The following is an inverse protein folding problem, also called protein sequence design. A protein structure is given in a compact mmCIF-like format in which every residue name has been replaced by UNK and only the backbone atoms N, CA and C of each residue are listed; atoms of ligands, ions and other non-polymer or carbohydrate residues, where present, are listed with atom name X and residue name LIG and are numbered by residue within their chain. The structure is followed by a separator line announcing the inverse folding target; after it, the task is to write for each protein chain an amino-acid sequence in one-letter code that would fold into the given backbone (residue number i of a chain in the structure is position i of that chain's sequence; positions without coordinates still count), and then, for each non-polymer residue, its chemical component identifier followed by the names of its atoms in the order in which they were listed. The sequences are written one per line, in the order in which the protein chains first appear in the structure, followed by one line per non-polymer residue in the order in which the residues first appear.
data_IF_503818143073
#
_entry.id   IF_503818143073
#
_cell.length_a   1.000
_cell.length_b   1.000
_cell.length_c   1.000
_cell.angle_alpha   90.00
_cell.angle_beta   90.00
_cell.angle_gamma   90.00
#
_symmetry.space_group_name_H-M   'P 1'
#
loop_
_entity.id
_entity.type
_entity.pdbx_description
1 polymer ?
#
# COMPACT_ATOMS: atom_id res chain seq x y z
N UNK A 1 1.06 -10.89 26.19
CA UNK A 1 -0.02 -10.27 26.31
C UNK A 1 0.32 -8.80 26.35
N UNK A 2 -0.19 -8.50 24.94
CA UNK A 2 0.11 -7.10 24.28
C UNK A 2 -0.96 -6.36 24.86
N UNK A 3 -0.53 -4.74 25.64
CA UNK A 3 -1.45 -4.32 25.92
C UNK A 3 -2.16 -2.78 25.11
N UNK A 4 -2.86 -2.05 25.88
CA UNK A 4 -3.71 -0.94 24.98
C UNK A 4 -2.63 0.31 24.32
N UNK A 5 -2.15 0.72 24.10
CA UNK A 5 -1.47 1.49 23.07
C UNK A 5 -2.05 2.73 22.58
N UNK A 6 -1.28 3.57 22.47
CA UNK A 6 -1.75 4.94 21.13
C UNK A 6 -3.51 5.53 21.43
N UNK A 7 -3.55 5.18 22.24
CA UNK A 7 -4.78 5.58 22.73
C UNK A 7 -5.35 6.39 23.13
N UNK A 8 -5.01 8.24 22.37
CA UNK A 8 -4.71 9.38 22.22
C UNK A 8 -4.64 10.14 21.35
N UNK A 9 -4.70 8.70 19.64
CA UNK A 9 -4.29 9.31 18.70
C UNK A 9 -5.18 10.08 17.91
N UNK A 10 -4.64 11.12 17.47
CA UNK A 10 -5.55 11.91 16.84
C UNK A 10 -6.32 13.03 17.53
N UNK A 11 -6.30 13.18 18.89
CA UNK A 11 -6.87 13.76 19.56
C UNK A 11 -6.47 15.70 19.28
N UNK A 12 -5.47 15.45 19.21
CA UNK A 12 -4.54 17.50 18.85
C UNK A 12 -5.61 17.41 17.89
N UNK A 13 -5.94 17.09 17.04
CA UNK A 13 -6.64 17.35 15.84
C UNK A 13 -8.21 17.07 15.57
N UNK A 14 -8.74 16.57 17.03
CA UNK A 14 -9.92 16.44 17.41
C UNK A 14 -10.27 15.34 16.16
N UNK A 15 -9.31 14.39 16.10
CA UNK A 15 -10.15 12.85 15.18
C UNK A 15 -9.91 11.81 16.19
N UNK A 16 -10.22 10.60 15.89
CA UNK A 16 -10.10 9.33 16.45
C UNK A 16 -9.10 8.59 15.14
N UNK A 17 -7.82 8.75 15.09
CA UNK A 17 -6.85 7.76 14.90
C UNK A 17 -6.07 6.56 15.66
N UNK A 18 -6.86 6.05 16.72
CA UNK A 18 -6.43 5.09 17.66
C UNK A 18 -6.84 4.11 16.63
N UNK A 19 -5.58 2.91 16.40
CA UNK A 19 -5.98 1.80 16.36
C UNK A 19 -5.00 1.05 14.92
N UNK A 20 -4.85 0.48 13.80
CA UNK A 20 -3.51 0.46 12.88
C UNK A 20 -2.51 -0.29 13.34
N UNK A 21 -1.79 -0.24 13.04
CA UNK A 21 0.16 -0.93 12.98
C UNK A 21 0.79 0.04 12.73
N UNK A 22 1.61 -0.45 14.26
CA UNK A 22 2.99 -0.37 14.34
C UNK A 22 4.42 -0.27 13.18
N UNK A 23 5.18 0.53 12.96
CA UNK A 23 5.50 -0.04 10.92
C UNK A 23 6.49 -1.36 11.44
N UNK A 24 7.18 -1.25 12.39
CA UNK A 24 8.04 -1.94 12.55
C UNK A 24 8.92 -2.24 14.47
N UNK A 25 10.25 -1.95 14.50
CA UNK A 25 10.40 -2.17 16.10
C UNK A 25 9.86 -0.64 16.40
N UNK A 26 9.53 0.70 16.21
CA UNK A 26 9.14 1.69 16.03
C UNK A 26 7.90 1.99 16.99
N UNK A 27 7.35 2.71 17.23
CA UNK A 27 5.93 3.42 17.44
C UNK A 27 5.28 4.20 16.60
N UNK A 28 5.71 4.17 15.30
CA UNK A 28 5.67 5.18 14.34
C UNK A 28 4.15 4.55 13.61
N UNK A 29 2.97 4.73 13.24
CA UNK A 29 2.32 4.45 12.27
C UNK A 29 2.84 5.22 10.79
N UNK A 30 3.25 4.41 9.69
CA UNK A 30 3.61 5.12 8.37
C UNK A 30 2.63 4.87 7.39
N UNK A 31 1.64 5.33 7.51
CA UNK A 31 0.23 5.25 6.35
C UNK A 31 0.56 4.83 5.02
N UNK A 32 1.69 5.10 4.28
CA UNK A 32 2.45 4.41 3.27
C UNK A 32 2.96 2.31 2.92
N UNK A 33 3.78 2.30 3.80
CA UNK A 33 3.84 0.91 4.31
C UNK A 33 2.67 0.08 4.94
N UNK A 34 1.79 0.68 5.69
CA UNK A 34 0.54 -0.16 6.02
C UNK A 34 -0.44 -0.57 5.24
N UNK A 35 -0.38 0.34 4.45
CA UNK A 35 -1.69 0.26 3.32
C UNK A 35 -1.22 -0.72 2.06
N UNK A 36 0.54 -0.71 1.68
CA UNK A 36 1.27 -1.76 1.13
C UNK A 36 0.98 -2.92 1.90
N UNK A 37 1.00 -2.98 3.39
CA UNK A 37 1.04 -4.47 3.73
C UNK A 37 -0.12 -4.78 3.14
N UNK A 38 -1.14 -4.06 3.87
CA UNK A 38 -2.73 -4.61 3.63
C UNK A 38 -3.12 -4.86 2.38
N UNK A 39 -2.73 -4.39 1.36
CA UNK A 39 -2.65 -4.67 -0.13
C UNK A 39 -2.58 -5.94 -0.25
N UNK A 40 -1.19 -6.13 0.50
CA UNK A 40 -0.60 -7.89 -0.19
C UNK A 40 -1.23 -8.91 0.43
N UNK A 41 -1.71 -8.62 1.72
CA UNK A 41 -2.77 -9.18 2.74
C UNK A 41 -3.19 -9.37 2.31
N UNK A 42 -4.17 -8.77 1.44
CA UNK A 42 -5.77 -8.89 0.92
C UNK A 42 -5.71 -9.84 -0.67
N UNK A 43 -4.20 -8.98 -1.33
CA UNK A 43 -4.60 -10.10 -2.22
C UNK A 43 -3.65 -11.70 -2.18
N UNK A 44 -2.75 -11.74 -1.29
CA UNK A 44 -2.84 -13.01 -0.97
C UNK A 44 -4.20 -14.02 -0.35
N UNK A 45 -5.03 -12.91 0.65
CA UNK A 45 -6.05 -13.76 0.50
C UNK A 45 -7.02 -14.04 -0.67
N UNK A 46 -7.34 -12.56 -1.78
CA UNK A 46 -7.97 -12.98 -2.70
C UNK A 46 -7.63 -14.44 -4.18
N UNK A 47 -6.38 -14.62 -3.79
CA UNK A 47 -5.45 -15.60 -4.63
C UNK A 47 -5.71 -17.05 -3.87
N UNK A 48 -5.33 -17.10 -2.75
CA UNK A 48 -5.16 -17.93 -1.97
C UNK A 48 -6.01 -18.49 -0.56
N UNK A 49 -7.10 -17.74 -0.57
CA UNK A 49 -7.57 -17.79 0.93
C UNK A 49 -8.26 -19.26 1.02
N UNK A 50 -8.40 -20.20 0.04
CA UNK A 50 -9.35 -21.39 -0.17
C UNK A 50 -8.37 -22.63 0.19
N UNK A 51 -6.49 -21.76 0.07
CA UNK A 51 -5.28 -22.74 0.96
C UNK A 51 -5.16 -22.27 2.13
N UNK A 52 -5.68 -21.26 2.86
CA UNK A 52 -5.45 -20.44 3.91
C UNK A 52 -5.92 -21.87 5.33
N UNK A 53 -7.06 -22.80 5.18
CA UNK A 53 -8.05 -22.92 6.08
C UNK A 53 -7.97 -22.64 7.03
N UNK A 54 -8.01 -23.05 8.24
CA UNK A 54 -8.24 -22.07 9.25
C UNK A 54 -7.37 -20.67 9.59
N UNK A 55 -6.57 -20.63 9.07
CA UNK A 55 -5.63 -19.57 8.97
C UNK A 55 -6.79 -17.99 7.91
N UNK A 56 -7.21 -18.21 7.70
CA UNK A 56 -8.35 -17.19 6.94
C UNK A 56 -8.68 -16.15 7.46
N UNK A 57 -9.71 -16.95 8.97
CA UNK A 57 -10.13 -16.08 9.66
C UNK A 57 -9.05 -14.90 10.15
N UNK A 58 -7.87 -15.80 10.76
CA UNK A 58 -7.03 -14.54 11.48
C UNK A 58 -5.99 -13.93 10.41
N UNK A 59 -6.49 -13.85 9.08
CA UNK A 59 -6.02 -12.94 7.69
C UNK A 59 -7.12 -11.92 7.84
N UNK A 60 -8.38 -12.04 7.88
CA UNK A 60 -9.33 -11.30 7.53
C UNK A 60 -9.01 -10.41 9.07
N UNK A 61 -9.28 -11.18 10.12
CA UNK A 61 -8.62 -10.28 11.13
C UNK A 61 -7.63 -8.95 11.03
N UNK A 62 -6.49 -9.41 10.52
CA UNK A 62 -5.33 -8.48 10.68
C UNK A 62 -5.44 -7.27 9.24
N UNK A 63 -6.45 -7.79 8.31
CA UNK A 63 -7.10 -7.23 7.22
C UNK A 63 -7.81 -5.93 7.58
N UNK A 64 -8.82 -6.63 8.55
CA UNK A 64 -9.82 -5.66 9.12
C UNK A 64 -9.10 -4.48 10.30
N UNK A 65 -8.26 -4.98 10.66
CA UNK A 65 -7.45 -4.18 11.95
C UNK A 65 -7.01 -2.52 11.15
N UNK A 66 -5.97 -3.23 10.02
CA UNK A 66 -5.57 -2.06 8.95
C UNK A 66 -6.91 -1.37 8.76
N UNK A 67 -7.48 -1.87 8.09
CA UNK A 67 -8.92 -1.12 7.03
C UNK A 67 -9.82 -0.39 7.96
N UNK A 68 -9.94 -0.82 9.26
CA UNK A 68 -10.62 0.10 9.99
C UNK A 68 -9.74 1.28 10.35
N UNK A 69 -8.75 1.32 10.60
CA UNK A 69 -7.72 2.90 10.92
C UNK A 69 -7.79 3.39 9.63
N UNK A 70 -7.29 2.54 8.35
CA UNK A 70 -7.21 3.67 7.17
C UNK A 70 -8.79 4.39 6.84
N UNK A 71 -9.72 3.52 7.04
CA UNK A 71 -11.37 3.93 6.88
C UNK A 71 -11.26 5.56 7.83
N UNK A 72 -10.67 5.79 9.20
CA UNK A 72 -10.90 6.62 9.93
C UNK A 72 -9.53 7.56 9.65
N UNK A 73 -8.46 7.24 9.18
CA UNK A 73 -7.97 8.27 8.50
C UNK A 73 -8.34 8.84 7.16
N UNK A 74 -9.26 8.11 6.36
CA UNK A 74 -9.39 8.87 5.06
C UNK A 74 -10.71 9.38 5.41
N UNK A 75 -11.46 9.08 6.05
CA UNK A 75 -12.90 10.05 6.45
C UNK A 75 -13.14 10.73 7.54
N UNK A 76 -11.91 10.93 8.26
CA UNK A 76 -11.94 11.89 9.11
C UNK A 76 -12.26 13.34 9.34
N UNK A 77 -11.63 13.86 7.58
CA UNK A 77 -11.87 15.11 7.75
C UNK A 77 -12.49 15.33 5.71
N UNK A 78 -13.23 16.22 5.84
CA UNK A 78 -13.13 16.24 4.13
C UNK A 78 -11.99 17.08 3.48
N UNK A 79 -11.67 16.15 2.03
CA UNK A 79 -10.41 16.46 1.13
C UNK A 79 -8.75 16.43 2.01
N UNK A 80 -8.86 15.97 2.57
CA UNK A 80 -7.89 15.46 3.92
C UNK A 80 -7.73 13.90 4.04
N UNK A 81 -6.24 13.05 3.63
CA UNK A 81 -5.74 11.86 4.12
C UNK A 81 -4.80 12.07 5.29
N UNK A 82 -5.21 11.53 6.45
CA UNK A 82 -4.50 11.49 7.89
C UNK A 82 -3.08 9.82 7.08
N UNK A 83 -1.74 10.34 7.09
CA UNK A 83 -0.98 9.43 6.64
C UNK A 83 0.52 9.40 7.66
N UNK A 84 0.27 9.48 8.43
CA UNK A 84 1.00 9.23 9.78
C UNK A 84 0.68 9.83 11.29
N UNK A 85 0.99 8.93 12.17
CA UNK A 85 0.81 9.22 13.80
C UNK A 85 2.06 9.17 14.42
N UNK A 86 2.96 9.72 15.13
CA UNK A 86 4.09 9.54 15.99
C UNK A 86 5.23 10.86 15.09
N UNK A 87 6.00 11.04 15.74
CA UNK A 87 7.10 11.71 15.67
C UNK A 87 8.45 11.20 15.67
N UNK A 88 8.76 10.54 13.87
CA UNK A 88 10.03 9.64 14.23
C UNK A 88 11.04 9.66 14.88
N UNK A 89 11.58 10.75 14.73
CA UNK A 89 13.17 11.50 14.96
C UNK A 89 12.70 11.06 16.80
N UNK A 90 11.63 11.50 17.12
CA UNK A 90 11.56 11.35 18.83
C UNK A 90 10.98 9.97 19.28
N UNK A 91 10.26 9.35 18.16
CA UNK A 91 9.80 7.86 18.74
C UNK A 91 11.34 7.08 18.56
N UNK A 92 12.42 7.35 17.96
CA UNK A 92 13.58 6.20 17.40
C UNK A 92 14.59 7.04 18.25
N UNK A 93 14.85 7.86 18.99
CA UNK A 93 15.52 8.34 20.32
C UNK A 93 15.24 7.32 21.28
N UNK A 94 13.98 6.91 21.95
CA UNK A 94 13.78 6.34 22.92
C UNK A 94 13.35 4.62 22.67
N UNK A 95 13.71 3.47 23.33
CA UNK A 95 13.81 2.65 23.48
C UNK A 95 12.83 2.23 24.91
N UNK A 96 11.07 2.08 23.98
CA UNK A 96 9.99 2.17 24.87
C UNK A 96 8.67 0.71 24.77
N UNK A 97 8.34 0.21 24.94
CA UNK A 97 7.23 -0.23 25.05
C UNK A 97 5.85 0.31 24.24
N UNK A 98 5.44 0.32 23.17
CA UNK A 98 4.32 0.93 23.19
C UNK A 98 3.51 1.27 24.48
N UNK A 99 2.87 0.20 25.15
CA UNK A 99 2.07 0.97 26.08
C UNK A 99 1.94 2.10 27.28
N UNK A 100 3.99 2.37 27.27
CA UNK A 100 4.38 3.30 28.31
C UNK A 100 4.64 4.21 27.28
N UNK A 101 4.41 4.79 26.53
CA UNK A 101 4.53 5.64 25.31
C UNK A 101 4.94 6.89 25.53
N UNK A 102 5.78 7.68 26.04
CA UNK A 102 5.41 9.14 26.18
C UNK A 102 6.24 10.16 25.20
N UNK A 103 6.56 9.90 23.99
CA UNK A 103 7.19 10.60 22.87
C UNK A 103 6.06 11.47 22.40
N UNK A 104 5.78 12.46 21.74
CA UNK A 104 5.07 12.91 20.59
C UNK A 104 4.54 12.29 19.35
N UNK A 105 3.05 12.02 19.73
CA UNK A 105 2.59 11.55 18.82
C UNK A 105 1.79 12.48 17.32
N UNK A 106 2.45 13.26 17.45
CA UNK A 106 2.07 14.17 16.45
C UNK A 106 1.57 13.78 15.10
N UNK A 107 0.64 14.12 14.85
CA UNK A 107 -0.17 14.15 13.31
C UNK A 107 -0.27 14.73 11.98
N UNK A 108 0.57 13.38 11.22
CA UNK A 108 0.47 14.24 9.39
C UNK A 108 -0.42 13.82 8.52
N UNK A 109 -0.30 14.67 7.70
CA UNK A 109 -2.12 14.52 6.54
C UNK A 109 -1.15 15.14 4.72
N UNK A 110 -2.20 14.43 4.62
CA UNK A 110 -1.82 15.56 2.85
C UNK A 110 -3.22 15.75 3.16
N UNK A 111 -3.84 16.74 1.98
CA UNK A 111 -4.59 17.51 1.24
C UNK A 111 -4.82 17.93 0.03
N UNK A 112 -5.61 18.72 -0.43
CA UNK A 112 -5.76 19.02 -2.27
C UNK A 112 -4.51 20.48 -2.24
N UNK A 113 -4.05 21.12 -0.99
CA UNK A 113 -2.92 21.71 -1.05
C UNK A 113 -1.69 21.36 -0.55
N UNK A 114 -1.62 20.20 -0.02
CA UNK A 114 -0.09 19.44 -0.09
C UNK A 114 -0.35 17.90 -0.59
N UNK A 115 -0.81 17.55 -2.35
CA UNK A 115 -1.28 16.83 -1.92
C UNK A 115 -0.18 15.15 -1.93
N UNK A 116 -0.47 14.14 -1.79
CA UNK A 116 0.06 13.00 -1.65
C UNK A 116 -0.52 11.35 -2.59
N UNK A 117 -0.26 11.92 -3.88
CA UNK A 117 -0.85 10.48 -4.64
C UNK A 117 -0.52 8.97 -4.57
N UNK A 118 0.82 9.17 -3.75
CA UNK A 118 1.65 7.90 -3.69
C UNK A 118 0.85 7.32 -2.28
N UNK A 119 0.33 7.96 -0.90
CA UNK A 119 -0.24 7.40 0.06
C UNK A 119 -1.67 7.07 0.04
N UNK A 120 -2.39 7.99 -1.06
CA UNK A 120 -3.49 8.26 -1.05
C UNK A 120 -3.87 7.02 -2.38
N UNK A 121 -3.19 7.00 -3.03
CA UNK A 121 -3.27 5.24 -4.43
C UNK A 121 -3.08 4.29 -3.64
N UNK A 122 -2.28 4.06 -2.77
CA UNK A 122 -1.73 2.98 -2.09
C UNK A 122 -3.05 2.65 -0.78
N UNK A 123 -3.81 3.62 -0.09
CA UNK A 123 -4.93 3.75 0.59
C UNK A 123 -5.82 3.13 0.00
N UNK A 124 -6.26 3.75 -1.55
CA UNK A 124 -6.96 3.15 -2.12
C UNK A 124 -7.04 1.93 -2.71
N UNK A 125 -5.83 1.38 -3.13
CA UNK A 125 -5.74 -0.15 -3.16
C UNK A 125 -5.63 -1.16 -2.20
N UNK A 126 -5.27 -0.56 -1.07
CA UNK A 126 -5.66 -1.20 0.49
C UNK A 126 -7.30 -1.57 0.82
N UNK A 127 -7.82 -0.88 0.26
CA UNK A 127 -9.33 -0.50 0.96
C UNK A 127 -10.01 -1.36 -0.49
N UNK A 128 -9.89 -1.01 -1.40
CA UNK A 128 -10.30 -1.67 -2.98
C UNK A 128 -10.34 -3.26 -2.72
N UNK A 129 -8.72 -3.66 -2.65
CA UNK A 129 -8.66 -5.17 -2.12
C UNK A 129 -8.85 -6.21 -1.26
N UNK A 130 -9.12 -4.99 -0.03
CA UNK A 130 -9.36 -5.35 1.19
C UNK A 130 -11.32 -5.29 0.64
N UNK A 131 -12.09 -5.08 -0.14
CA UNK A 131 -13.28 -4.27 -0.55
C UNK A 131 -13.98 -6.42 -0.62
N UNK A 132 -12.57 -6.83 -1.70
CA UNK A 132 -13.17 -8.12 -2.21
C UNK A 132 -13.32 -9.27 -1.35
N UNK A 133 -12.19 -9.14 -0.18
CA UNK A 133 -11.67 -10.32 0.87
C UNK A 133 -13.20 -10.20 1.59
N UNK A 134 -14.01 -8.84 1.95
CA UNK A 134 -14.81 -9.05 2.51
C UNK A 134 -16.44 -8.56 1.80
N UNK A 135 -16.06 -9.07 0.97
CA UNK A 135 -17.22 -9.02 -0.67
C UNK A 135 -18.88 -9.85 0.30
N UNK A 136 -18.41 -11.14 0.52
CA UNK A 136 -19.35 -12.01 1.09
C UNK A 136 -19.58 -12.43 2.80
N UNK A 137 -18.41 -12.22 3.15
CA UNK A 137 -18.63 -12.14 4.81
C UNK A 137 -19.25 -10.87 5.66
N UNK A 138 -19.19 -10.23 4.81
CA UNK A 138 -19.54 -8.80 5.79
C UNK A 138 -19.84 -7.50 4.52
N UNK A 139 -21.10 -7.61 3.37
CA UNK A 139 -21.06 -6.97 2.41
C UNK A 139 -21.41 -5.47 2.55
N UNK A 140 -21.74 -5.17 3.31
CA UNK A 140 -21.76 -3.96 4.35
C UNK A 140 -20.42 -3.14 4.18
N UNK A 141 -19.61 -3.64 4.98
CA UNK A 141 -18.11 -3.45 5.26
C UNK A 141 -17.65 -3.19 3.60
N UNK A 142 -17.86 -4.25 3.34
CA UNK A 142 -16.78 -4.22 1.64
C UNK A 142 -17.27 -3.17 0.77
N UNK A 143 -18.75 -2.59 0.88
CA UNK A 143 -19.40 -1.72 0.37
C UNK A 143 -18.74 -0.03 0.73
N UNK A 144 -18.53 -0.37 2.28
CA UNK A 144 -18.16 0.86 2.76
C UNK A 144 -16.58 1.03 2.45
N UNK A 145 -15.62 0.05 2.10
CA UNK A 145 -14.53 0.10 1.65
C UNK A 145 -14.30 0.31 0.46
N UNK A 146 -14.67 -0.50 -0.73
CA UNK A 146 -15.04 0.05 -1.95
C UNK A 146 -15.45 1.84 -1.41
N UNK A 147 -16.53 2.26 -1.25
CA UNK A 147 -16.99 3.31 -1.50
C UNK A 147 -15.51 4.60 -1.10
N UNK A 148 -15.09 4.31 -0.43
CA UNK A 148 -14.35 5.44 0.75
C UNK A 148 -12.73 4.92 -0.77
N UNK A 149 -12.34 3.50 -0.92
CA UNK A 149 -11.30 3.53 -1.68
C UNK A 149 -12.00 4.34 -3.09
N UNK A 150 -12.43 4.73 -4.02
CA UNK A 150 -12.83 5.14 -5.06
C UNK A 150 -12.70 6.57 -4.82
N UNK A 151 -13.00 7.60 -3.86
CA UNK A 151 -12.94 8.60 -3.29
C UNK A 151 -11.44 8.98 -3.18
N UNK A 152 -10.86 8.12 -1.85
CA UNK A 152 -9.04 8.26 -2.20
C UNK A 152 -8.46 8.46 -2.81
N UNK A 153 -8.59 7.17 -4.02
CA UNK A 153 -8.32 7.55 -5.51
C UNK A 153 -8.70 8.44 -6.49
N UNK A 154 -9.80 9.28 -6.19
CA UNK A 154 -10.26 10.38 -6.87
C UNK A 154 -9.47 11.62 -6.51
N UNK A 155 -9.11 11.52 -4.84
CA UNK A 155 -8.36 12.61 -4.69
C UNK A 155 -7.11 12.31 -4.76
N UNK A 156 -6.13 11.29 -5.39
CA UNK A 156 -4.99 11.18 -5.44
C UNK A 156 -4.68 11.72 -6.88
N UNK A 157 -5.69 11.33 -8.19
CA UNK A 157 -5.37 11.72 -9.30
C UNK A 157 -5.72 12.91 -9.26
N UNK A 158 -6.81 14.02 -8.80
CA UNK A 158 -7.21 15.08 -8.98
C UNK A 158 -5.88 15.82 -8.45
N UNK A 159 -5.30 15.85 -7.32
CA UNK A 159 -4.22 16.13 -6.57
C UNK A 159 -2.93 15.71 -6.96
N UNK A 160 -2.08 15.78 -7.81
CA UNK A 160 -1.18 14.75 -8.16
C UNK A 160 -0.06 15.34 -7.79
N UNK A 161 0.99 14.95 -7.13
CA UNK A 161 2.20 14.87 -5.99
C UNK A 161 2.83 14.29 -5.15
N UNK A 162 3.75 13.73 -4.76
CA UNK A 162 4.23 13.65 -3.49
C UNK A 162 3.89 13.68 -1.71
N UNK A 163 3.71 12.54 -0.78
CA UNK A 163 3.67 12.76 0.17
C UNK A 163 4.71 13.60 0.84
N UNK A 164 5.78 12.73 0.28
CA UNK A 164 7.38 13.59 0.39
C UNK A 164 7.78 14.97 0.42
N UNK A 165 7.05 15.41 -0.69
CA UNK A 165 7.30 16.26 -0.72
C UNK A 165 7.01 17.34 -0.11
N UNK A 166 5.85 17.43 0.72
CA UNK A 166 5.38 18.12 1.86
C UNK A 166 5.77 17.87 3.28
N UNK A 167 6.28 16.38 3.30
CA UNK A 167 6.62 15.68 4.67
C UNK A 167 8.16 15.29 4.74
N UNK A 168 8.91 15.42 4.01
CA UNK A 168 10.44 15.40 3.61
C UNK A 168 11.18 15.44 4.88
N UNK A 169 10.84 16.04 6.01
CA UNK A 169 11.26 16.28 7.19
C UNK A 169 11.23 14.88 8.57
N UNK A 170 9.95 14.57 7.67
CA UNK A 170 9.37 13.24 8.93
C UNK A 170 9.14 11.82 7.82
N UNK A 171 9.29 12.04 6.83
CA UNK A 171 9.23 10.80 5.09
C UNK A 171 10.62 10.80 4.76
N UNK A 172 11.06 9.98 4.13
CA UNK A 172 11.98 9.72 3.67
C UNK A 172 11.60 10.23 1.90
N UNK A 173 12.81 10.76 1.03
CA UNK A 173 12.09 11.25 -0.05
C UNK A 173 11.64 9.66 -1.26
N UNK A 174 10.28 10.00 -1.80
CA UNK A 174 10.19 9.09 -2.40
C UNK A 174 10.21 9.60 -3.79
N UNK A 175 10.26 8.26 -4.98
CA UNK A 175 9.74 8.35 -6.34
C UNK A 175 8.38 8.71 -6.78
N UNK A 176 7.89 9.51 -7.09
CA UNK A 176 6.11 8.70 -7.13
C UNK A 176 6.12 7.99 -8.43
N UNK A 177 5.98 7.12 -8.29
CA UNK A 177 5.21 5.62 -9.36
C UNK A 177 4.10 5.75 -8.38
N UNK A 178 2.99 5.97 -8.50
CA UNK A 178 1.75 6.19 -8.43
C UNK A 178 1.22 4.75 -9.20
N UNK A 179 0.90 3.55 -8.87
CA UNK A 179 0.21 2.56 -9.42
C UNK A 179 -0.76 1.76 -8.38
N UNK A 180 -1.98 3.16 -8.40
CA UNK A 180 -3.05 1.99 -7.50
C UNK A 180 -3.81 1.28 -8.93
N UNK A 181 -3.58 -0.25 -9.11
CA UNK A 181 -5.02 -0.91 -9.34
C UNK A 181 -5.71 -1.32 -8.96
N UNK A 182 -6.98 0.24 -8.54
CA UNK A 182 -7.83 -0.47 -8.18
C UNK A 182 -8.71 -2.08 -8.65
N UNK A 183 -8.49 -2.88 -7.76
CA UNK A 183 -9.08 -4.19 -8.83
C UNK A 183 -10.89 -4.26 -8.66
N UNK A 184 -11.10 -3.32 -9.10
CA UNK A 184 -12.48 -3.28 -9.57
C UNK A 184 -12.97 -3.35 -10.91
N UNK A 185 -13.57 -4.68 -11.33
CA UNK A 185 -14.02 -4.87 -12.61
C UNK A 185 -15.00 -3.90 -13.30
N UNK A 186 -14.97 -2.50 -12.81
CA UNK A 186 -15.53 -1.67 -13.46
C UNK A 186 -14.78 -1.27 -14.55
N UNK A 187 -14.97 -1.03 -15.61
CA UNK A 187 -14.67 -0.72 -16.87
C UNK A 187 -14.27 0.76 -16.89
N UNK A 188 -14.60 1.45 -16.20
CA UNK A 188 -13.81 2.87 -15.70
C UNK A 188 -12.33 2.87 -15.79
N UNK A 189 -12.27 1.82 -14.73
CA UNK A 189 -10.73 1.75 -14.17
C UNK A 189 -9.62 1.13 -14.88
N UNK A 190 -10.24 0.29 -16.22
CA UNK A 190 -9.75 -0.80 -16.92
C UNK A 190 -9.20 0.70 -18.26
N UNK A 191 -10.33 1.58 -18.55
CA UNK A 191 -9.76 2.53 -19.65
C UNK A 191 -8.98 3.51 -19.37
N UNK A 192 -8.99 3.89 -17.61
CA UNK A 192 -7.82 5.04 -16.75
C UNK A 192 -6.25 4.11 -17.08
N UNK A 193 -6.60 2.65 -16.69
CA UNK A 193 -5.14 2.05 -17.13
C UNK A 193 -4.67 2.21 -18.20
N UNK A 194 -5.56 1.95 -19.41
CA UNK A 194 -5.32 2.24 -20.75
C UNK A 194 -4.71 3.17 -21.18
N UNK A 195 -5.62 4.62 -20.52
CA UNK A 195 -5.28 5.92 -20.85
C UNK A 195 -4.21 6.36 -20.29
N UNK A 196 -3.61 5.99 -19.03
CA UNK A 196 -2.82 6.46 -18.15
C UNK A 196 -1.39 5.38 -18.16
N UNK A 197 -1.48 4.45 -18.95
CA UNK A 197 -0.37 3.25 -18.75
C UNK A 197 0.84 3.70 -18.61
N UNK A 198 1.40 4.06 -20.55
CA UNK A 198 1.86 4.81 -20.34
C UNK A 198 3.01 5.52 -19.49
N UNK A 199 2.20 6.58 -19.28
CA UNK A 199 2.90 7.70 -18.03
C UNK A 199 2.97 7.31 -16.90
N UNK A 200 2.67 6.17 -17.04
CA UNK A 200 2.46 5.16 -14.90
C UNK A 200 3.90 4.16 -15.21
N UNK A 201 4.54 4.11 -16.68
CA UNK A 201 5.44 3.33 -16.62
C UNK A 201 5.30 2.06 -17.30
N UNK A 202 4.14 1.63 -18.43
CA UNK A 202 3.67 0.16 -18.32
C UNK A 202 5.29 0.23 -19.22
N UNK A 203 5.40 1.08 -20.15
CA UNK A 203 6.55 0.51 -21.01
C UNK A 203 8.19 0.12 -20.52
N UNK A 204 8.03 0.49 -19.18
CA UNK A 204 9.35 0.22 -18.17
C UNK A 204 10.07 -0.95 -17.84
N UNK A 205 10.89 -1.52 -17.89
CA UNK A 205 11.16 -2.66 -17.08
C UNK A 205 11.59 -2.37 -15.58
N UNK A 206 11.22 -3.06 -14.63
CA UNK A 206 11.34 -2.77 -13.11
C UNK A 206 11.98 -4.43 -12.83
N UNK A 207 12.38 -3.96 -11.86
CA UNK A 207 13.47 -5.20 -10.61
C UNK A 207 13.39 -4.78 -9.67
N UNK A 208 12.48 -4.33 -9.14
CA UNK A 208 12.35 -4.43 -7.60
C UNK A 208 10.44 -4.37 -6.89
N UNK A 209 10.01 -5.00 -6.40
CA UNK A 209 8.85 -5.12 -6.12
C UNK A 209 8.77 -4.85 -4.25
N UNK A 210 8.43 -3.39 -3.84
CA UNK A 210 8.09 -2.89 -2.31
C UNK A 210 7.10 -1.99 -1.93
N UNK A 211 7.14 -1.79 -0.83
CA UNK A 211 6.23 -0.44 -0.59
C UNK A 211 6.38 0.55 -1.24
N UNK A 212 7.41 1.01 -1.91
CA UNK A 212 8.23 2.46 -2.79
C UNK A 212 7.25 1.83 -4.16
N UNK A 213 8.16 0.68 -5.07
CA UNK A 213 8.14 0.24 -6.03
C UNK A 213 7.04 -0.63 -6.12
N UNK A 214 5.58 -0.60 -7.16
CA UNK A 214 4.55 -1.14 -7.27
C UNK A 214 4.65 -1.98 -8.20
N UNK A 215 5.33 -1.18 -9.65
CA UNK A 215 5.09 -1.69 -10.68
C UNK A 215 4.90 -2.81 -11.28
N UNK A 216 5.84 -3.68 -10.80
CA UNK A 216 6.24 -5.29 -11.17
C UNK A 216 4.73 -6.03 -10.22
N UNK A 217 4.15 -5.92 -9.49
CA UNK A 217 3.59 -6.12 -8.88
C UNK A 217 1.48 -6.24 -9.83
N UNK A 218 1.87 -4.75 -10.26
CA UNK A 218 0.60 -4.15 -11.48
C UNK A 218 0.96 -4.81 -12.45
N UNK A 219 2.12 -5.12 -12.70
CA UNK A 219 2.11 -5.62 -14.49
C UNK A 219 2.02 -7.30 -14.69
N UNK A 220 1.87 -8.14 -13.33
CA UNK A 220 1.75 -9.62 -12.92
C UNK A 220 -0.06 -9.62 -12.81
N UNK A 221 -0.50 -8.72 -11.93
CA UNK A 221 -2.17 -8.44 -12.49
C UNK A 221 -2.64 -8.90 -13.68
N UNK A 222 -2.17 -7.62 -14.33
CA UNK A 222 -2.87 -6.81 -15.49
C UNK A 222 -2.40 -8.18 -16.62
N UNK A 223 -1.75 -8.46 -16.39
CA UNK A 223 -1.15 -9.82 -17.15
C UNK A 223 -2.04 -10.82 -17.25
N UNK A 224 -2.43 -10.98 -15.73
CA UNK A 224 -3.99 -12.22 -15.63
C UNK A 224 -4.75 -11.61 -16.89
N UNK A 225 -5.05 -10.50 -17.11
CA UNK A 225 -6.11 -10.28 -17.81
C UNK A 225 -6.27 -10.40 -19.23
N UNK A 226 -4.69 -10.77 -19.74
CA UNK A 226 -4.06 -10.87 -21.13
C UNK A 226 -4.39 -12.41 -21.15
N UNK A 227 -3.81 -13.49 -20.11
CA UNK A 227 -3.64 -14.55 -19.88
C UNK A 227 -4.85 -15.68 -19.66
N UNK A 228 -5.89 -14.67 -19.12
CA UNK A 228 -7.23 -15.21 -19.00
C UNK A 228 -8.05 -15.00 -19.12
N UNK A 229 -8.32 -13.35 -19.91
CA UNK A 229 -9.64 -12.84 -20.17
C UNK A 229 -8.90 -12.47 -21.70
N UNK A 230 -7.88 -12.47 -22.52
CA UNK A 230 -7.44 -12.01 -23.81
C UNK A 230 -7.83 -10.94 -24.47
N UNK A 231 -7.49 -10.17 -22.90
CA UNK A 231 -7.72 -8.42 -23.50
C UNK A 231 -5.82 -8.32 -24.17
N UNK A 232 -6.13 -7.83 -25.25
CA UNK A 232 -5.14 -7.82 -26.04
C UNK A 232 -4.17 -6.37 -25.13
N UNK A 233 -4.73 -5.64 -25.29
CA UNK A 233 -4.34 -4.66 -24.65
C UNK A 233 -2.98 -4.58 -23.20
N UNK A 234 -3.73 -5.99 -23.18
CA UNK A 234 -2.70 -6.27 -21.89
C UNK A 234 -1.41 -6.84 -22.15
N UNK A 235 -1.15 -7.14 -22.90
CA UNK A 235 0.08 -8.00 -23.71
C UNK A 235 1.28 -7.38 -23.33
N UNK A 236 1.37 -6.23 -23.25
CA UNK A 236 2.51 -5.24 -22.81
C UNK A 236 2.79 -5.32 -20.79
N UNK A 237 1.64 -5.35 -20.36
CA UNK A 237 1.95 -5.94 -19.31
C UNK A 237 2.19 -7.26 -18.80
N UNK A 238 2.17 -8.30 -19.48
CA UNK A 238 2.83 -9.56 -19.30
C UNK A 238 4.31 -9.60 -20.13
N UNK A 239 4.84 -8.97 -20.95
CA UNK A 239 5.90 -8.91 -21.59
C UNK A 239 6.90 -8.27 -20.37
N UNK A 240 6.99 -7.44 -19.49
CA UNK A 240 7.28 -6.46 -18.64
C UNK A 240 7.34 -7.72 -17.85
N UNK A 241 5.95 -8.53 -17.01
CA UNK A 241 6.31 -9.25 -15.66
C UNK A 241 7.23 -10.62 -15.85
N UNK A 242 7.41 -10.81 -17.52
CA UNK A 242 8.28 -11.90 -17.92
C UNK A 242 9.92 -11.39 -17.93
N UNK A 243 10.35 -10.57 -17.41
CA UNK A 243 11.21 -9.74 -17.62
C UNK A 243 11.75 -9.34 -16.34
N UNK A 244 10.71 -9.02 -15.76
CA UNK A 244 11.00 -9.02 -14.18
C UNK A 244 11.37 -10.06 -13.32
N UNK A 245 10.57 -11.26 -13.61
CA UNK A 245 10.31 -12.83 -13.04
C UNK A 245 12.16 -13.15 -13.82
N UNK A 246 12.50 -12.97 -15.28
CA UNK A 246 13.40 -13.83 -15.98
C UNK A 246 15.12 -13.13 -15.02
N UNK A 247 14.47 -11.59 -14.76
CA UNK A 247 15.64 -11.08 -14.01
C UNK A 247 15.93 -11.75 -12.43
N UNK A 248 15.19 -12.31 -12.00
CA UNK A 248 15.13 -12.88 -10.91
C UNK A 248 15.39 -14.49 -10.73
N UNK A 249 15.30 -15.34 -12.01
CA UNK A 249 16.02 -16.62 -11.62
C UNK A 249 17.15 -16.52 -12.62
N UNK A 250 18.56 -17.52 -11.48
CA UNK A 250 19.66 -17.80 -12.62
C UNK A 250 18.86 -18.98 -13.73
N UNK A 251 20.10 -18.14 -14.78
CA UNK A 251 20.29 -19.02 -15.93
C UNK A 251 19.27 -18.44 -17.21
N UNK A 252 18.41 -17.69 -17.12
CA UNK A 252 17.68 -16.95 -17.82
C UNK A 252 18.31 -16.01 -19.08
N UNK A 253 18.37 -15.34 -19.62
CA UNK A 253 18.75 -14.31 -20.70
C UNK A 253 19.03 -13.01 -20.33
N UNK A 254 17.84 -12.56 -18.96
CA UNK A 254 18.05 -11.27 -18.27
C UNK A 254 18.22 -11.51 -17.12
N UNK A 255 18.54 -12.27 -16.68
CA UNK A 255 19.16 -12.08 -15.17
C UNK A 255 20.10 -11.04 -14.18
N UNK A 256 19.67 -10.61 -13.50
CA UNK A 256 20.28 -9.83 -13.08
C UNK A 256 20.71 -9.54 -11.34
N UNK A 257 19.53 -10.29 -10.77
CA UNK A 257 19.84 -11.15 -9.56
C UNK A 257 21.01 -11.70 -8.94
N UNK A 258 21.79 -10.71 -7.78
CA UNK A 258 22.76 -11.33 -7.72
C UNK A 258 22.28 -12.53 -6.56
N UNK A 259 23.11 -13.44 -6.22
CA UNK A 259 22.81 -14.59 -5.30
C UNK A 259 24.25 -14.68 -4.03
N UNK A 260 23.80 -14.44 -2.94
CA UNK A 260 24.83 -15.22 -1.86
C UNK A 260 24.91 -16.49 -1.98
N UNK A 261 26.10 -17.11 -1.28
CA UNK A 261 26.46 -18.50 -1.69
C UNK A 261 25.51 -19.63 -1.45
N UNK A 262 24.51 -19.13 -0.43
CA UNK A 262 23.35 -19.87 0.21
C UNK A 262 22.03 -19.66 -0.23
N UNK A 263 22.15 -19.77 -1.51
CA UNK A 263 21.38 -19.32 -2.54
C UNK A 263 20.07 -18.31 -2.65
N UNK A 264 20.44 -17.31 -1.88
CA UNK A 264 19.18 -15.94 -1.34
C UNK A 264 19.66 -14.96 -2.07
N UNK A 265 18.81 -14.71 -2.99
CA UNK A 265 18.88 -13.35 -3.61
C UNK A 265 18.95 -12.49 -2.46
N UNK A 266 20.46 -11.20 -2.18
CA UNK A 266 20.05 -10.41 -1.44
C UNK A 266 18.97 -9.06 -1.55
N UNK A 267 17.91 -8.78 -0.79
CA UNK A 267 17.00 -8.02 -0.76
C UNK A 267 17.99 -6.98 -1.76
N UNK A 268 17.24 -6.02 -2.56
CA UNK A 268 17.15 -4.89 -3.08
C UNK A 268 16.79 -4.08 -2.11
N UNK A 269 18.28 -3.95 -1.15
CA UNK A 269 17.75 -2.95 -0.16
C UNK A 269 17.45 -1.55 -0.59
N UNK A 270 16.58 -0.85 0.34
CA UNK A 270 16.43 0.34 0.09
C UNK A 270 17.61 1.00 0.70
N UNK A 271 18.52 1.67 0.35
CA UNK A 271 19.49 1.95 0.77
C UNK A 271 18.94 3.24 1.60
N UNK A 272 19.06 2.79 3.26
CA UNK A 272 18.45 3.29 4.63
C UNK A 272 19.63 4.69 4.30
N UNK A 273 19.89 5.90 3.83
CA UNK A 273 20.79 6.73 4.25
C UNK A 273 21.09 6.60 5.83
N UNK A 274 22.04 6.35 6.27
CA UNK A 274 22.87 6.94 7.60
C UNK A 274 21.92 8.27 7.73
#
# INVERSE_FOLDING_TARGET
MEGDSGQSDGSSYHVDLVGGYYDAGDNVKFGLPMAFTTTLLAWSVIEFGSSMHNQIENARAAIKWSTDYLLKAATAAPNTLYVQVGDPNMDHRCWERPEDMDTPRNVYKVSDQNPGSDVAAETAAALAAASIVFKDSDPSYSAKLLHTAMKVFDFADRHRGSYSDSLNSVVCHFTVLTQATIASQNSSYLDYIQSNGHTLGADDDDYSFSWDDKRPGTKVLLSKGFLEKTTKEFQIYKAHSDNYICSLIPGTSSFQAQYTPGELPPSLSPLLPY
#
